data_IF_680701116401
#
_entry.id   IF_680701116401
#
_cell.length_a   1.000
_cell.length_b   1.000
_cell.length_c   1.000
_cell.angle_alpha   90.00
_cell.angle_beta   90.00
_cell.angle_gamma   90.00
#
_symmetry.space_group_name_H-M   'P 1'
#
loop_
_entity.id
_entity.type
_entity.pdbx_description
1 polymer ?
#
# COMPACT_ATOMS: atom_id res chain seq x y z
N UNK A 1 -5.08 31.24 -12.34
CA UNK A 1 -5.06 29.65 -12.33
C UNK A 1 -3.57 29.89 -13.34
N UNK A 2 -2.85 29.15 -12.63
CA UNK A 2 -0.98 29.02 -13.14
C UNK A 2 -1.27 28.24 -13.62
N UNK A 3 -0.02 27.67 -14.87
CA UNK A 3 0.20 26.82 -15.06
C UNK A 3 0.05 24.71 -14.36
N UNK A 4 0.87 25.04 -13.09
CA UNK A 4 0.64 24.23 -12.18
C UNK A 4 -0.06 23.74 -11.92
N UNK A 5 -1.28 24.41 -11.30
CA UNK A 5 -2.82 24.36 -11.23
C UNK A 5 -3.58 24.04 -12.10
N UNK A 6 -3.10 24.05 -13.47
CA UNK A 6 -4.13 23.70 -14.78
C UNK A 6 -3.66 21.80 -14.92
N UNK A 7 -2.56 21.53 -14.90
CA UNK A 7 -1.98 20.17 -14.73
C UNK A 7 -2.50 19.68 -13.68
N UNK A 8 -2.58 19.84 -12.35
CA UNK A 8 -2.88 19.30 -11.81
C UNK A 8 -4.56 19.13 -11.26
N UNK A 9 -5.63 19.91 -11.76
CA UNK A 9 -6.07 19.96 -12.05
C UNK A 9 -7.05 18.64 -13.08
N UNK A 10 -6.28 18.89 -14.24
CA UNK A 10 -6.31 17.37 -15.14
C UNK A 10 -6.03 16.13 -15.16
N UNK A 11 -5.31 16.03 -13.93
CA UNK A 11 -5.11 14.64 -12.82
C UNK A 11 -5.99 13.77 -13.03
N UNK A 12 -6.35 12.36 -12.75
CA UNK A 12 -7.47 11.25 -12.82
C UNK A 12 -6.92 11.55 -10.95
N UNK A 13 -8.39 11.33 -10.39
CA UNK A 13 -8.81 11.73 -8.56
C UNK A 13 -7.68 10.41 -8.06
N UNK A 14 -7.40 9.39 -8.39
CA UNK A 14 -5.84 8.56 -8.01
C UNK A 14 -4.96 8.39 -8.74
N UNK A 15 -4.62 9.34 -9.33
CA UNK A 15 -2.91 9.61 -9.75
C UNK A 15 -2.00 10.27 -8.64
N UNK A 16 -0.89 9.53 -8.49
CA UNK A 16 0.04 9.94 -7.37
C UNK A 16 0.40 10.96 -7.65
N UNK A 17 0.24 11.77 -6.55
CA UNK A 17 0.92 13.29 -6.59
C UNK A 17 2.04 13.39 -5.74
N UNK A 18 2.25 12.32 -5.21
CA UNK A 18 3.77 12.48 -4.08
C UNK A 18 4.20 11.21 -3.46
N UNK A 19 5.31 10.41 -4.61
CA UNK A 19 5.97 9.30 -3.89
C UNK A 19 7.26 9.14 -2.61
N UNK A 20 6.97 8.22 -1.55
CA UNK A 20 7.53 8.44 -0.42
C UNK A 20 8.07 7.19 -0.10
N UNK A 21 9.74 6.82 0.21
CA UNK A 21 9.77 5.73 0.70
C UNK A 21 8.97 4.76 1.55
N UNK A 22 8.71 3.59 1.81
CA UNK A 22 8.12 2.77 2.41
C UNK A 22 8.69 2.16 3.74
N UNK A 23 8.28 1.90 4.69
CA UNK A 23 9.51 1.49 5.67
C UNK A 23 9.74 0.12 5.57
N UNK A 24 10.81 -0.34 5.84
CA UNK A 24 11.16 -1.89 5.74
C UNK A 24 10.75 -2.50 5.71
N UNK A 25 9.86 -2.42 7.21
CA UNK A 25 9.40 -3.23 7.88
C UNK A 25 7.80 -3.43 7.18
N UNK A 26 7.43 -3.28 6.41
CA UNK A 26 5.71 -3.34 5.74
C UNK A 26 5.90 -4.02 4.49
N UNK A 27 4.63 -4.83 4.80
CA UNK A 27 4.97 -6.54 3.64
C UNK A 27 3.25 -6.64 3.08
N UNK A 28 2.81 -6.49 2.11
CA UNK A 28 1.70 -7.06 1.54
C UNK A 28 1.84 -8.85 1.83
N UNK A 29 -0.01 -8.98 2.24
CA UNK A 29 0.10 -10.62 2.04
C UNK A 29 -0.76 -11.08 0.68
N UNK A 30 -0.24 -12.02 0.78
CA UNK A 30 -1.38 -12.38 -0.33
C UNK A 30 -1.69 -14.00 0.48
N UNK A 31 -2.79 -13.98 0.24
CA UNK A 31 -3.51 -15.39 0.13
C UNK A 31 -3.96 -16.16 -1.30
N UNK A 32 -3.18 -17.39 -1.84
CA UNK A 32 -3.43 -17.90 -2.75
C UNK A 32 -3.23 -19.39 -2.55
N UNK A 33 -4.10 -20.29 -2.96
CA UNK A 33 -4.43 -21.26 -2.70
C UNK A 33 -4.09 -22.25 -1.17
N UNK A 34 -4.22 -21.53 -0.29
CA UNK A 34 -4.44 -21.50 0.97
C UNK A 34 -3.25 -21.26 1.46
N UNK A 35 -1.63 -20.99 0.71
CA UNK A 35 -0.69 -20.96 1.04
C UNK A 35 -0.58 -18.86 1.25
N UNK A 36 0.53 -18.35 2.04
CA UNK A 36 0.29 -16.99 2.48
C UNK A 36 1.48 -16.89 2.07
N UNK A 37 2.04 -15.68 1.74
CA UNK A 37 3.27 -15.46 1.18
C UNK A 37 3.58 -13.46 1.49
N UNK A 38 4.16 -13.14 1.40
CA UNK A 38 4.76 -11.59 1.96
C UNK A 38 5.41 -10.95 0.65
N UNK A 39 5.16 -9.78 0.27
CA UNK A 39 5.82 -9.44 -0.58
C UNK A 39 6.29 -7.92 -0.04
N UNK A 40 7.65 -7.51 0.09
CA UNK A 40 8.12 -6.31 0.47
C UNK A 40 7.49 -4.80 -0.26
N UNK A 41 6.56 -3.87 0.74
CA UNK A 41 5.85 -2.56 0.21
C UNK A 41 7.60 -1.83 -0.02
N UNK A 42 8.28 -1.51 -1.56
CA UNK A 42 8.84 -0.85 -2.00
C UNK A 42 8.31 0.67 -2.59
N UNK A 43 7.35 1.38 -2.55
CA UNK A 43 6.96 2.61 -1.61
C UNK A 43 5.06 2.85 -1.81
N UNK A 44 5.17 4.12 -1.29
CA UNK A 44 3.89 4.95 -1.20
C UNK A 44 3.29 6.19 -1.69
N UNK A 45 2.20 6.39 -2.22
CA UNK A 45 1.94 7.09 -2.95
C UNK A 45 0.97 7.51 -2.18
N UNK A 46 0.88 9.31 -1.81
CA UNK A 46 -0.52 9.95 -1.94
C UNK A 46 -0.98 10.67 -3.40
N UNK A 47 -1.98 10.33 -3.01
CA UNK A 47 -2.69 10.44 -4.17
C UNK A 47 -3.41 11.96 -4.51
N UNK A 48 -4.48 12.41 -5.69
CA UNK A 48 -4.90 13.54 -5.41
C UNK A 48 -6.05 13.77 -4.53
N UNK A 49 -7.18 12.37 -4.47
CA UNK A 49 -7.94 11.96 -3.47
C UNK A 49 -7.60 11.74 -1.82
N UNK A 50 -6.60 12.24 -1.74
CA UNK A 50 -5.60 12.22 -0.26
C UNK A 50 -6.08 11.06 0.10
N UNK A 51 -5.35 10.15 -0.28
CA UNK A 51 -5.51 8.48 0.08
C UNK A 51 -4.01 8.44 -0.07
N UNK A 52 -3.84 7.23 0.81
CA UNK A 52 -2.12 6.99 0.58
C UNK A 52 -2.31 5.16 -0.01
N UNK A 53 -1.68 5.39 -1.15
CA UNK A 53 -1.72 3.71 -1.81
C UNK A 53 -0.35 3.38 -0.68
N UNK A 54 -0.44 2.00 -0.97
CA UNK A 54 0.97 1.33 -0.97
C UNK A 54 1.15 0.69 -2.49
N UNK A 55 2.66 -0.13 -2.53
CA UNK A 55 3.16 -0.27 -3.81
C UNK A 55 4.28 -1.57 -2.84
N UNK A 56 4.34 -3.12 -3.54
CA UNK A 56 4.89 -4.22 -3.78
C UNK A 56 5.45 -4.39 -5.45
N UNK A 57 6.54 -5.06 -5.57
CA UNK A 57 6.91 -5.75 -6.54
C UNK A 57 6.98 -6.88 -7.01
N UNK A 58 6.67 -7.22 -8.03
CA UNK A 58 6.83 -8.48 -8.51
C UNK A 58 8.29 -9.19 -9.08
N UNK A 59 8.81 -10.51 -9.25
CA UNK A 59 10.58 -11.27 -9.43
C UNK A 59 10.22 -10.64 -11.27
N UNK A 60 9.57 -9.83 -11.96
CA UNK A 60 9.80 -9.39 -13.24
C UNK A 60 9.60 -7.91 -12.73
N UNK A 61 9.69 -7.00 -11.88
CA UNK A 61 10.01 -5.57 -11.53
C UNK A 61 8.91 -5.14 -11.80
N UNK A 62 7.91 -5.54 -11.99
CA UNK A 62 6.40 -4.63 -11.57
C UNK A 62 5.70 -4.21 -10.91
N UNK A 63 5.11 -3.10 -10.51
CA UNK A 63 5.05 -2.31 -9.35
C UNK A 63 3.74 -1.83 -9.34
N UNK A 64 2.56 -2.48 -8.43
CA UNK A 64 1.18 -2.87 -8.41
C UNK A 64 1.22 -2.39 -7.06
N UNK A 65 -0.34 -1.56 -7.27
CA UNK A 65 -1.18 -1.11 -5.99
C UNK A 65 -1.06 -2.28 -5.10
N UNK A 66 -1.32 -2.18 -3.81
CA UNK A 66 -1.77 -3.06 -3.04
C UNK A 66 -3.26 -3.57 -2.82
N UNK A 67 -3.70 -4.47 -2.52
CA UNK A 67 -5.04 -4.62 -2.00
C UNK A 67 -5.27 -4.21 -0.79
N UNK A 68 -7.25 -3.64 -0.42
CA UNK A 68 -7.55 -2.97 0.55
C UNK A 68 -7.18 -3.91 1.61
N UNK A 69 -6.67 -3.61 3.31
CA UNK A 69 -6.28 -4.61 4.24
C UNK A 69 -5.59 -5.47 4.21
N UNK A 70 -4.47 -5.83 3.14
CA UNK A 70 -3.38 -6.63 2.59
C UNK A 70 -2.02 -6.21 3.88
N UNK A 71 -2.01 -5.10 3.94
CA UNK A 71 -0.40 -4.76 4.50
C UNK A 71 -0.55 -5.08 5.96
N UNK A 72 0.94 -5.40 6.01
CA UNK A 72 1.20 -6.01 7.56
C UNK A 72 2.02 -5.38 7.67
N UNK A 73 2.79 -5.41 8.99
CA UNK A 73 3.67 -5.02 9.51
C UNK A 73 4.83 -6.38 10.45
N UNK A 74 5.68 -6.28 10.10
CA UNK A 74 7.02 -7.09 10.58
C UNK A 74 7.51 -6.58 11.62
N UNK A 75 7.17 -7.85 12.84
CA UNK A 75 8.00 -7.39 13.85
C UNK A 75 9.12 -8.70 13.99
N UNK A 76 10.50 -8.21 14.03
CA UNK A 76 11.80 -8.56 14.27
C UNK A 76 11.72 -9.65 15.41
N UNK A 77 11.19 -9.09 16.72
CA UNK A 77 11.41 -9.61 17.88
C UNK A 77 10.38 -10.91 18.24
N UNK A 78 9.10 -11.20 17.27
CA UNK A 78 8.53 -12.49 17.35
C UNK A 78 8.81 -13.31 16.11
N UNK A 79 8.57 -12.47 15.36
CA UNK A 79 8.70 -13.06 13.81
C UNK A 79 7.72 -12.88 13.33
N UNK A 80 6.47 -11.74 13.86
CA UNK A 80 5.34 -12.14 13.08
C UNK A 80 5.08 -10.82 12.08
N UNK A 81 4.17 -11.17 11.49
CA UNK A 81 3.32 -10.40 11.04
C UNK A 81 2.18 -9.89 11.23
N UNK A 82 1.39 -8.72 11.27
CA UNK A 82 0.48 -7.86 12.31
C UNK A 82 -0.03 -7.25 11.18
N UNK A 83 -1.43 -7.14 11.78
CA UNK A 83 -2.10 -6.25 10.90
C UNK A 83 -1.86 -4.49 10.72
N UNK A 84 -1.14 -3.93 9.85
CA UNK A 84 -0.94 -2.48 10.14
C UNK A 84 -1.74 -1.40 9.86
N UNK A 85 -3.22 -1.74 10.02
CA UNK A 85 -4.32 -1.35 10.09
C UNK A 85 -4.84 -2.06 11.29
N UNK A 86 -5.98 -0.72 12.32
CA UNK A 86 -6.84 -1.55 13.28
C UNK A 86 -8.36 -1.13 13.06
N UNK A 87 -8.44 -1.28 11.27
CA UNK A 87 -9.36 -1.20 11.12
C UNK A 87 -9.80 -2.30 10.31
N UNK A 88 -8.96 -3.37 9.91
CA UNK A 88 -9.61 -4.56 9.84
C UNK A 88 -10.11 -5.46 10.49
N UNK A 89 -9.79 -5.12 12.10
CA UNK A 89 -10.50 -5.67 12.98
C UNK A 89 -11.96 -5.68 13.42
N UNK A 90 -12.50 -4.72 12.57
CA UNK A 90 -14.04 -3.99 13.18
C UNK A 90 -15.06 -5.13 11.74
N UNK A 91 -14.47 -5.69 11.28
CA UNK A 91 -15.61 -6.15 10.28
C UNK A 91 -15.89 -7.69 10.65
N UNK A 92 -15.08 -8.46 11.63
CA UNK A 92 -15.73 -9.19 12.06
C UNK A 92 -16.04 -9.59 13.06
N UNK A 93 -17.66 -8.62 13.48
CA UNK A 93 -18.53 -8.30 14.25
C UNK A 93 -20.24 -8.54 13.29
N UNK A 94 -20.91 -10.01 13.40
CA UNK A 94 -21.75 -10.08 12.76
C UNK A 94 -22.41 -11.14 13.93
#
# INVERSE_FOLDING_TARGET
MNDKEKIYNQLHHDAPIQIMPAPENLFVEYIEDGEVWYSPVVCMALNKAHNINFYDSDDVGCIDKAGTFSIKKFNPETGEFEQFSKMAQKEVTQ
#
